data_IF_264189671411
#
_entry.id   IF_264189671411
#
_cell.length_a   1.000
_cell.length_b   1.000
_cell.length_c   1.000
_cell.angle_alpha   90.00
_cell.angle_beta   90.00
_cell.angle_gamma   90.00
#
_symmetry.space_group_name_H-M   'P 1'
#
loop_
_entity.id
_entity.type
_entity.pdbx_description
1 polymer ?
#
# COMPACT_ATOMS: atom_id res chain seq x y z
N UNK A 1 -68.10 -8.34 75.46
CA UNK A 1 -68.48 -8.92 73.92
C UNK A 1 -67.78 -8.53 72.88
N UNK A 2 -66.44 -8.95 72.65
CA UNK A 2 -65.05 -8.88 72.15
C UNK A 2 -65.07 -8.72 70.66
N UNK A 3 -65.19 -8.02 69.67
CA UNK A 3 -65.06 -7.66 68.46
C UNK A 3 -63.70 -7.37 67.69
N UNK A 4 -62.68 -8.54 67.49
CA UNK A 4 -61.30 -8.67 66.76
C UNK A 4 -61.50 -7.96 65.32
N UNK A 5 -60.83 -6.75 65.35
CA UNK A 5 -60.72 -6.57 63.67
C UNK A 5 -59.37 -7.11 63.19
N UNK A 6 -59.47 -8.35 62.35
CA UNK A 6 -57.60 -8.39 62.27
C UNK A 6 -57.40 -7.55 61.17
N UNK A 7 -56.69 -6.73 61.33
CA UNK A 7 -55.83 -5.78 60.61
C UNK A 7 -54.67 -6.77 59.31
N UNK A 8 -55.23 -7.10 57.87
CA UNK A 8 -54.99 -7.78 56.94
C UNK A 8 -53.47 -6.28 56.32
N UNK A 9 -52.31 -6.55 57.36
CA UNK A 9 -50.95 -5.75 56.36
C UNK A 9 -51.09 -6.03 54.94
N UNK A 10 -51.35 -5.84 53.72
CA UNK A 10 -51.10 -5.51 52.43
C UNK A 10 -49.66 -5.34 52.40
N UNK A 11 -48.28 -6.46 52.22
CA UNK A 11 -47.38 -5.42 51.85
C UNK A 11 -47.05 -5.41 50.27
N UNK A 12 -46.60 -4.19 49.82
CA UNK A 12 -46.76 -3.85 48.68
C UNK A 12 -45.66 -4.53 47.93
N UNK A 13 -45.07 -5.21 47.19
CA UNK A 13 -44.13 -5.40 46.87
C UNK A 13 -43.68 -4.51 45.56
N UNK A 14 -42.56 -3.55 46.15
CA UNK A 14 -42.19 -2.67 45.22
C UNK A 14 -40.85 -3.40 44.70
N UNK A 15 -41.51 -4.22 43.00
CA UNK A 15 -40.33 -4.81 42.03
C UNK A 15 -39.53 -3.81 41.20
N UNK A 16 -38.26 -3.47 42.23
CA UNK A 16 -37.28 -2.47 41.66
C UNK A 16 -36.97 -3.07 40.30
N UNK A 17 -37.43 -2.65 39.13
CA UNK A 17 -36.76 -3.20 37.23
C UNK A 17 -35.53 -1.87 37.68
N UNK A 18 -34.32 -2.97 37.87
CA UNK A 18 -32.89 -2.32 37.87
C UNK A 18 -32.70 -1.88 36.32
N UNK A 19 -33.22 -1.47 35.59
CA UNK A 19 -32.36 -1.14 33.96
C UNK A 19 -30.85 -1.12 34.10
N UNK A 20 -30.00 -1.75 34.05
CA UNK A 20 -29.46 -2.36 33.69
C UNK A 20 -28.52 -1.21 32.05
N UNK A 21 -27.99 -0.30 32.34
CA UNK A 21 -27.63 0.39 31.20
C UNK A 21 -26.66 -0.29 30.60
N UNK A 22 -26.41 -1.75 29.94
CA UNK A 22 -25.49 -2.13 28.70
C UNK A 22 -24.53 -1.21 28.45
N UNK A 23 -23.88 -0.71 28.88
CA UNK A 23 -22.60 0.24 27.93
C UNK A 23 -22.47 -0.98 26.55
N UNK A 24 -22.69 -0.74 26.08
CA UNK A 24 -22.46 -1.73 24.92
C UNK A 24 -21.22 -0.74 24.23
N UNK A 25 -19.85 -1.92 24.14
CA UNK A 25 -18.38 -1.78 24.41
C UNK A 25 -18.60 -0.86 22.84
N UNK A 26 -18.53 0.54 23.17
CA UNK A 26 -17.68 1.51 21.86
C UNK A 26 -16.73 1.53 21.02
N UNK A 27 -17.24 -0.17 19.99
CA UNK A 27 -16.13 -0.17 18.62
C UNK A 27 -16.42 1.17 17.93
N UNK A 28 -15.21 1.73 17.77
CA UNK A 28 -15.36 3.17 16.97
C UNK A 28 -15.47 2.27 15.74
N UNK A 29 -17.26 3.02 15.17
CA UNK A 29 -17.72 2.48 13.87
C UNK A 29 -16.61 2.65 13.24
N UNK A 30 -16.22 1.58 12.82
CA UNK A 30 -15.45 1.39 10.93
C UNK A 30 -16.26 2.07 9.90
N UNK A 31 -15.74 3.38 9.78
CA UNK A 31 -16.52 3.85 8.56
C UNK A 31 -15.97 3.24 7.26
N UNK A 32 -17.39 2.70 6.99
CA UNK A 32 -17.19 2.45 5.41
C UNK A 32 -16.93 3.36 4.62
N UNK A 33 -15.44 3.57 3.96
CA UNK A 33 -14.97 4.06 3.02
C UNK A 33 -15.42 3.68 2.11
N UNK A 34 -16.59 4.53 1.05
CA UNK A 34 -16.97 3.99 0.11
C UNK A 34 -15.97 3.73 -1.27
N UNK A 35 -15.28 3.01 -1.64
CA UNK A 35 -14.70 2.90 -2.88
C UNK A 35 -14.78 4.22 -3.70
N UNK A 36 -13.31 5.29 -3.92
CA UNK A 36 -13.76 6.30 -4.91
C UNK A 36 -11.99 6.35 -5.44
N UNK A 37 -12.10 6.24 -6.41
CA UNK A 37 -10.69 6.01 -7.75
C UNK A 37 -10.38 7.03 -7.66
N UNK A 38 -11.07 7.82 -7.78
CA UNK A 38 -10.31 9.51 -8.10
C UNK A 38 -10.03 10.38 -6.68
N UNK A 39 -10.15 9.83 -5.60
CA UNK A 39 -9.80 10.12 -4.54
C UNK A 39 -8.46 9.39 -4.31
N UNK A 40 -8.69 7.98 -4.34
CA UNK A 40 -7.34 7.08 -4.15
C UNK A 40 -6.06 7.59 -4.89
N UNK A 41 -6.70 8.66 -6.27
CA UNK A 41 -5.14 9.24 -6.82
C UNK A 41 -4.73 10.41 -6.66
N UNK A 42 -5.89 11.09 -5.71
CA UNK A 42 -5.25 12.10 -5.54
C UNK A 42 -4.33 11.95 -4.08
N UNK A 43 -4.63 11.07 -3.13
CA UNK A 43 -4.09 10.77 -2.10
C UNK A 43 -2.27 9.71 -2.78
N UNK A 44 -2.37 9.09 -3.48
CA UNK A 44 -1.38 8.95 -4.12
C UNK A 44 -0.21 10.23 -4.82
N UNK A 45 -0.83 11.26 -5.62
CA UNK A 45 0.09 12.38 -5.43
C UNK A 45 0.15 13.17 -3.96
N UNK A 46 -0.79 13.69 -3.07
CA UNK A 46 -0.52 13.70 -2.10
C UNK A 46 0.53 13.07 -1.47
N UNK A 47 1.17 11.96 -1.26
CA UNK A 47 1.97 10.67 -0.81
C UNK A 47 3.19 11.03 -1.35
N UNK A 48 3.14 11.29 -2.80
CA UNK A 48 4.57 11.45 -3.14
C UNK A 48 5.08 12.83 -3.26
N UNK A 49 4.06 13.86 -3.08
CA UNK A 49 4.77 14.94 -2.72
C UNK A 49 5.09 15.30 -1.07
N UNK A 50 4.57 14.96 -0.32
CA UNK A 50 4.98 14.43 1.11
C UNK A 50 6.26 14.01 1.32
N UNK A 51 6.40 12.58 0.34
CA UNK A 51 7.74 11.52 0.52
C UNK A 51 9.06 12.94 -0.51
N UNK A 52 8.80 13.42 -1.10
CA UNK A 52 9.91 14.66 -1.92
C UNK A 52 9.78 15.49 -0.76
N UNK A 53 9.37 15.74 -0.21
CA UNK A 53 9.49 16.89 1.06
C UNK A 53 10.30 16.00 2.27
N UNK A 54 10.45 14.75 2.32
CA UNK A 54 11.12 14.07 3.42
C UNK A 54 9.94 13.91 4.79
N UNK A 55 8.89 14.01 4.52
CA UNK A 55 7.34 14.20 5.59
C UNK A 55 6.62 12.51 5.46
N UNK A 56 7.78 11.97 5.46
CA UNK A 56 7.40 9.98 5.26
C UNK A 56 6.42 9.85 6.24
N UNK A 57 5.97 9.69 7.20
CA UNK A 57 4.94 9.70 8.29
C UNK A 57 3.82 9.79 7.22
N UNK A 58 3.36 11.17 6.67
CA UNK A 58 2.71 11.67 6.54
C UNK A 58 1.76 11.15 5.11
N UNK A 59 3.39 10.80 4.20
CA UNK A 59 3.50 9.91 3.39
C UNK A 59 2.82 8.91 3.11
N UNK A 60 3.11 8.10 4.11
CA UNK A 60 2.09 6.56 4.69
C UNK A 60 0.90 6.79 4.89
N UNK A 61 0.90 7.86 5.61
CA UNK A 61 -1.27 8.03 5.90
C UNK A 61 -1.90 8.01 4.44
N UNK A 62 -1.03 9.19 4.06
CA UNK A 62 -2.30 9.38 2.73
C UNK A 62 -2.08 8.41 1.73
N UNK A 63 -1.07 7.14 1.48
CA UNK A 63 -0.74 5.99 0.72
C UNK A 63 -1.44 5.08 1.14
N UNK A 64 -1.79 5.02 2.38
CA UNK A 64 -2.31 3.63 3.01
C UNK A 64 -4.02 4.43 2.82
N UNK A 65 -4.07 5.73 3.20
CA UNK A 65 -5.86 6.25 2.76
C UNK A 65 -6.01 5.84 0.85
N UNK A 66 -5.03 5.96 0.29
CA UNK A 66 -5.20 6.14 -1.14
C UNK A 66 -5.58 4.23 -1.14
N UNK A 67 -4.87 3.17 -0.60
CA UNK A 67 -5.19 1.54 -0.71
C UNK A 67 -6.64 1.85 0.04
N UNK A 68 -6.93 2.40 1.37
CA UNK A 68 -8.50 2.13 1.12
C UNK A 68 -9.34 2.52 0.96
N UNK A 69 -9.22 3.41 -0.14
CA UNK A 69 -10.04 3.59 -1.24
C UNK A 69 -10.30 2.94 -2.71
N UNK A 70 -9.29 2.20 -2.92
CA UNK A 70 -8.46 1.41 -3.42
C UNK A 70 -7.83 0.37 -3.89
N UNK A 71 -7.62 -0.62 -3.03
CA UNK A 71 -7.48 -1.75 -2.21
C UNK A 71 -6.34 -2.13 -3.56
N UNK A 72 -6.80 -2.02 -4.92
CA UNK A 72 -5.90 -2.91 -5.80
C UNK A 72 -5.22 -2.02 -6.82
N UNK A 73 -4.86 -0.53 -6.63
CA UNK A 73 -4.57 0.62 -7.22
C UNK A 73 -2.96 0.52 -7.20
N UNK A 74 -2.28 -0.35 -8.21
CA UNK A 74 -0.77 -0.03 -8.58
C UNK A 74 0.26 1.14 -8.32
N UNK A 75 -0.43 1.66 -8.81
CA UNK A 75 0.32 3.62 -8.44
C UNK A 75 0.51 3.27 -6.75
N UNK A 76 -0.61 3.21 -5.94
CA UNK A 76 -0.14 3.62 -4.41
C UNK A 76 0.61 2.44 -4.41
N UNK A 77 0.34 1.33 -4.48
CA UNK A 77 1.59 0.40 -3.87
C UNK A 77 3.03 0.61 -4.64
N UNK A 78 3.42 0.80 -5.42
CA UNK A 78 4.47 1.38 -5.98
C UNK A 78 5.11 2.45 -5.32
N UNK A 79 4.07 3.73 -5.17
CA UNK A 79 4.42 4.57 -4.14
C UNK A 79 5.09 4.19 -2.48
N UNK A 80 4.22 3.38 -1.97
CA UNK A 80 4.69 2.59 -0.56
C UNK A 80 5.73 2.02 -1.00
N UNK A 81 6.11 1.04 -1.84
CA UNK A 81 7.13 -0.32 -2.12
C UNK A 81 8.32 1.62 -1.90
N UNK A 82 8.43 2.39 -2.64
CA UNK A 82 9.57 3.57 -2.99
C UNK A 82 9.77 4.47 -1.50
N UNK A 83 8.48 4.22 -1.03
CA UNK A 83 8.84 4.67 0.52
C UNK A 83 9.58 4.09 1.69
N UNK A 84 8.96 2.82 1.49
CA UNK A 84 9.70 1.98 2.24
C UNK A 84 11.51 1.39 2.23
N UNK A 85 11.63 1.66 0.86
CA UNK A 85 12.45 1.52 0.22
C UNK A 85 13.56 2.69 0.50
N UNK A 86 13.06 4.43 0.72
CA UNK A 86 13.94 4.92 1.35
C UNK A 86 14.10 4.80 2.92
N UNK A 87 12.56 4.60 3.55
CA UNK A 87 12.91 3.66 4.93
C UNK A 87 13.65 2.54 5.15
N UNK A 88 14.89 2.02 4.16
CA UNK A 88 15.54 1.04 4.47
C UNK A 88 14.65 -0.54 4.82
N UNK A 89 13.20 -0.84 4.43
CA UNK A 89 12.76 -1.59 4.94
C UNK A 89 12.42 -2.07 3.93
N UNK A 90 13.40 -2.78 3.64
CA UNK A 90 13.47 -3.94 2.29
C UNK A 90 12.51 -4.89 2.39
N UNK A 91 11.45 -5.79 3.41
CA UNK A 91 11.19 -6.72 3.10
C UNK A 91 9.52 -5.88 2.86
N UNK A 92 9.54 -4.93 3.30
CA UNK A 92 7.88 -4.01 2.84
C UNK A 92 8.08 -3.79 1.77
N UNK A 93 9.49 -3.26 1.31
CA UNK A 93 8.85 -2.43 -0.03
C UNK A 93 9.08 -3.62 -1.28
N UNK A 94 9.88 -4.79 -0.36
CA UNK A 94 9.77 -5.90 -2.13
C UNK A 94 7.87 -6.14 -2.00
N UNK A 95 7.41 -6.55 -0.77
CA UNK A 95 6.28 -7.10 -0.45
C UNK A 95 5.18 -5.83 -1.69
N UNK A 96 5.52 -4.42 -1.51
CA UNK A 96 4.60 -3.78 -2.32
C UNK A 96 4.96 -3.30 -3.59
N UNK A 97 5.96 -3.75 -4.11
CA UNK A 97 6.50 -3.71 -5.31
C UNK A 97 5.96 -5.17 -6.11
N UNK A 98 6.03 -6.24 -5.32
CA UNK A 98 5.13 -7.65 -5.93
C UNK A 98 3.83 -7.10 -6.07
N UNK A 99 3.19 -6.78 -4.98
CA UNK A 99 1.71 -6.19 -5.33
C UNK A 99 1.10 -5.18 -6.79
N UNK A 100 2.13 -4.28 -6.86
CA UNK A 100 2.33 -3.50 -7.68
C UNK A 100 1.87 -3.91 -9.01
N UNK A 101 3.30 -4.85 -9.02
CA UNK A 101 3.59 -5.39 -10.60
C UNK A 101 2.82 -6.59 -11.04
N UNK A 102 2.20 -7.00 -9.51
CA UNK A 102 0.96 -8.14 -10.14
C UNK A 102 -0.68 -7.38 -9.94
N UNK A 103 -0.80 -6.75 -9.76
CA UNK A 103 -2.09 -5.73 -10.34
C UNK A 103 -2.02 -5.03 -11.78
N UNK A 104 -1.17 -4.59 -11.82
CA UNK A 104 -0.95 -4.70 -13.61
C UNK A 104 0.67 -4.44 -13.92
N UNK A 105 0.43 -5.97 -14.43
CA UNK A 105 2.23 -6.09 -15.01
C UNK A 105 2.85 -5.10 -16.17
N UNK A 106 1.73 -4.16 -16.89
CA UNK A 106 2.07 -3.74 -17.60
C UNK A 106 2.62 -1.91 -17.35
N UNK A 107 2.46 -1.94 -15.72
CA UNK A 107 2.66 -0.67 -15.07
C UNK A 107 4.29 -0.49 -15.39
N UNK A 108 5.10 0.27 -16.53
CA UNK A 108 6.19 0.22 -16.51
C UNK A 108 7.17 0.84 -15.69
N UNK A 109 6.22 1.90 -14.90
CA UNK A 109 7.26 2.57 -14.45
C UNK A 109 7.22 1.60 -12.70
N UNK A 110 6.20 0.55 -12.32
CA UNK A 110 6.50 -0.02 -11.37
C UNK A 110 7.83 -1.60 -11.83
N UNK A 111 7.68 -1.48 -12.61
CA UNK A 111 8.41 -2.32 -13.17
C UNK A 111 9.81 -2.13 -13.73
N UNK A 112 10.20 -0.72 -13.76
CA UNK A 112 11.44 -0.10 -13.44
C UNK A 112 11.97 -0.03 -12.18
N UNK A 113 10.90 0.87 -11.26
CA UNK A 113 11.17 0.73 -9.80
C UNK A 113 11.28 -0.41 -9.26
N UNK A 114 10.88 -1.71 -9.40
CA UNK A 114 10.72 -2.95 -8.46
C UNK A 114 12.35 -3.49 -9.30
N UNK A 115 12.82 -3.35 -10.57
CA UNK A 115 13.76 -3.57 -11.38
C UNK A 115 14.97 -2.08 -10.68
N UNK A 116 15.39 -1.57 -10.03
CA UNK A 116 15.91 -1.03 -9.58
C UNK A 116 16.11 -1.63 -8.01
N UNK A 117 15.21 -1.50 -7.05
CA UNK A 117 14.91 -2.14 -6.23
C UNK A 117 15.97 -3.23 -5.93
N UNK A 118 15.54 -4.76 -6.86
CA UNK A 118 16.09 -5.73 -6.80
C UNK A 118 17.52 -5.68 -7.32
N UNK A 119 17.86 -4.89 -8.65
CA UNK A 119 19.34 -4.21 -8.57
C UNK A 119 20.40 -4.10 -7.00
N UNK A 120 19.45 -3.15 -6.22
CA UNK A 120 19.90 -2.76 -5.51
C UNK A 120 20.54 -3.84 -4.09
N UNK A 121 19.45 -4.87 -3.91
CA UNK A 121 19.64 -5.98 -3.29
C UNK A 121 20.22 -7.07 -4.06
N UNK A 122 20.90 -6.57 -5.13
CA UNK A 122 21.83 -7.69 -5.61
C UNK A 122 21.50 -9.02 -6.63
N UNK A 123 20.10 -8.95 -6.63
CA UNK A 123 19.05 -9.16 -7.12
C UNK A 123 18.96 -9.29 -8.61
N UNK A 124 20.66 -9.21 -9.53
CA UNK A 124 20.39 -9.42 -11.08
C UNK A 124 19.67 -9.29 -12.23
N UNK A 125 19.67 -10.32 -12.26
CA UNK A 125 19.31 -11.17 -13.56
C UNK A 125 17.39 -10.83 -13.34
N UNK A 126 17.32 -11.21 -12.21
CA UNK A 126 15.62 -10.58 -11.88
C UNK A 126 15.39 -8.88 -11.95
N UNK A 127 16.37 -8.43 -11.83
CA UNK A 127 15.84 -6.93 -11.68
C UNK A 127 16.49 -6.71 -13.06
N UNK A 128 17.47 -7.67 -14.33
CA UNK A 128 17.14 -7.24 -15.96
C UNK A 128 15.89 -7.65 -16.35
N UNK A 129 14.97 -8.72 -15.98
CA UNK A 129 13.99 -8.82 -16.27
C UNK A 129 12.56 -7.96 -16.28
N UNK A 130 12.62 -7.14 -14.90
CA UNK A 130 11.95 -6.24 -14.74
C UNK A 130 12.19 -4.99 -15.14
N UNK A 131 13.26 -4.40 -15.74
CA UNK A 131 12.97 -3.87 -16.84
C UNK A 131 13.37 -4.09 -18.03
N UNK A 132 13.31 -4.92 -18.63
CA UNK A 132 13.00 -5.67 -19.50
C UNK A 132 11.05 -5.27 -19.60
N UNK A 133 10.99 -5.61 -18.99
CA UNK A 133 9.24 -5.97 -18.87
C UNK A 133 8.59 -4.27 -18.98
N UNK A 134 9.18 -3.43 -18.49
CA UNK A 134 8.90 -2.19 -18.50
C UNK A 134 9.21 -1.83 -19.54
N UNK A 135 10.22 -2.04 -20.95
CA UNK A 135 10.26 -1.59 -22.02
C UNK A 135 8.70 -1.99 -23.13
N UNK A 136 7.82 -2.92 -22.87
CA UNK A 136 7.26 -3.56 -23.62
C UNK A 136 6.28 -2.44 -23.68
N UNK A 137 5.68 -1.74 -23.05
CA UNK A 137 4.86 -0.76 -23.33
C UNK A 137 5.65 0.15 -24.20
N UNK A 138 4.97 0.41 -25.44
CA UNK A 138 5.27 1.32 -26.27
C UNK A 138 5.38 2.61 -25.89
N UNK A 139 4.53 2.95 -25.58
CA UNK A 139 3.89 4.40 -24.83
C UNK A 139 5.04 4.64 -23.67
N UNK A 140 5.81 3.91 -22.94
CA UNK A 140 6.60 4.05 -21.64
C UNK A 140 7.79 5.37 -22.20
N UNK A 141 7.41 6.70 -21.57
CA UNK A 141 8.03 7.73 -22.12
C UNK A 141 10.11 7.27 -21.89
N UNK A 142 10.30 6.44 -20.47
CA UNK A 142 10.73 6.64 -20.11
C UNK A 142 11.95 5.30 -20.39
N UNK A 143 11.50 4.38 -21.28
CA UNK A 143 12.32 3.43 -22.03
C UNK A 143 13.95 3.12 -22.25
N UNK A 144 14.11 4.41 -22.53
CA UNK A 144 15.80 4.36 -22.85
C UNK A 144 16.31 4.48 -21.22
N UNK A 145 15.91 4.85 -20.46
CA UNK A 145 16.31 5.01 -18.66
C UNK A 145 16.20 3.52 -17.93
N UNK A 146 15.04 2.67 -18.78
CA UNK A 146 15.20 1.69 -18.25
C UNK A 146 16.01 0.32 -19.06
N UNK A 147 16.06 0.55 -20.20
CA UNK A 147 17.52 -0.04 -20.70
C UNK A 147 18.81 0.24 -20.23
N UNK A 148 19.26 1.56 -20.06
CA UNK A 148 20.47 2.18 -19.18
C UNK A 148 20.44 1.19 -17.98
N UNK A 149 19.40 0.99 -16.99
CA UNK A 149 19.63 0.57 -15.73
C UNK A 149 19.39 -1.01 -16.33
N UNK A 150 18.90 -1.50 -17.15
CA UNK A 150 19.23 -3.20 -17.39
C UNK A 150 20.65 -3.34 -17.80
N UNK A 151 20.71 -2.02 -18.47
CA UNK A 151 22.61 -2.45 -18.65
C UNK A 151 23.70 -2.37 -17.58
N UNK A 152 23.57 -1.15 -16.72
CA UNK A 152 24.17 -1.13 -15.82
C UNK A 152 23.92 -2.55 -14.73
N UNK A 153 22.82 -2.58 -14.36
CA UNK A 153 22.64 -3.69 -13.15
C UNK A 153 23.13 -5.25 -14.08
N UNK A 154 23.13 -5.35 -15.46
CA UNK A 154 23.61 -6.60 -16.36
C UNK A 154 25.29 -6.73 -16.17
N UNK A 155 26.03 -5.37 -16.04
CA UNK A 155 27.34 -5.30 -15.50
C UNK A 155 28.12 -5.87 -14.69
N UNK A 156 26.90 -6.38 -13.96
CA UNK A 156 27.27 -6.74 -12.25
C UNK A 156 27.27 -8.57 -12.32
N UNK A 157 26.65 -8.95 -13.76
CA UNK A 157 26.49 -10.26 -14.11
C UNK A 157 27.77 -10.99 -14.61
N UNK A 158 28.65 -12.33 -14.44
CA UNK A 158 29.72 -12.46 -15.21
C UNK A 158 29.69 -12.42 -16.56
N UNK A 159 28.59 -11.93 -16.91
CA UNK A 159 28.13 -11.80 -18.87
C UNK A 159 27.90 -9.82 -19.45
N UNK A 160 29.58 -9.36 -19.60
CA UNK A 160 29.58 -8.39 -20.39
C UNK A 160 29.06 -8.28 -21.09
N UNK A 161 28.68 -8.96 -22.51
CA UNK A 161 28.63 -8.91 -23.62
C UNK A 161 26.41 -8.43 -23.67
N UNK A 162 26.16 -8.91 -21.86
CA UNK A 162 24.59 -8.84 -22.00
C UNK A 162 24.55 -6.95 -21.47
N UNK A 163 25.42 -6.22 -20.83
CA UNK A 163 25.30 -5.09 -20.37
C UNK A 163 25.65 -4.04 -21.96
N UNK A 164 26.21 -4.50 -22.44
CA UNK A 164 26.64 -3.63 -23.92
C UNK A 164 25.39 -3.85 -24.37
N UNK A 165 25.12 -4.65 -24.88
CA UNK A 165 23.63 -4.87 -25.63
C UNK A 165 22.01 -4.18 -25.22
N UNK A 166 22.20 -3.99 -23.76
CA UNK A 166 21.07 -3.28 -23.12
C UNK A 166 21.38 -1.53 -23.26
N UNK A 167 22.81 -1.22 -23.35
CA UNK A 167 23.50 0.18 -23.80
C UNK A 167 22.84 0.73 -25.01
N UNK A 168 23.19 -0.31 -26.12
CA UNK A 168 23.40 -0.06 -27.55
C UNK A 168 21.84 -0.03 -28.01
N UNK A 169 21.03 -0.37 -26.83
CA UNK A 169 19.21 -0.76 -27.30
C UNK A 169 19.11 0.65 -27.01
N UNK A 170 19.26 1.06 -25.50
CA UNK A 170 19.01 2.87 -24.98
C UNK A 170 19.19 3.78 -25.75
N UNK A 171 20.09 3.70 -26.93
CA UNK A 171 20.64 4.81 -27.53
C UNK A 171 19.56 4.83 -29.06
N UNK A 172 18.63 3.66 -29.04
CA UNK A 172 18.20 3.40 -30.52
C UNK A 172 16.36 4.48 -30.16
#
# INVERSE_FOLDING_TARGET
MTNRVSKRIVVALISLWLVGCTTAGGGRPTTYIAPDPKAADINVQLGLSYMQRGNYEIALEKLEKALQQNPNLPSAHNAIALLFQRLGESDKAEKHFKESVLRDPRYSEAQNNYGVFLCEQKHYEAAVQRFLEATKNPLYESKAQALENAGTCANRIPDQTLAEHYFLQALQ
#
